data_IF_316753625211
#
_entry.id   IF_316753625211
#
_cell.length_a   1.000
_cell.length_b   1.000
_cell.length_c   1.000
_cell.angle_alpha   90.00
_cell.angle_beta   90.00
_cell.angle_gamma   90.00
#
_symmetry.space_group_name_H-M   'P 1'
#
loop_
_entity.id
_entity.type
_entity.pdbx_description
1 polymer ?
#
# COMPACT_ATOMS: atom_id res chain seq x y z
N UNK A 1 20.36 29.21 32.39
CA UNK A 1 21.55 28.25 31.95
C UNK A 1 20.75 26.90 32.38
N UNK A 2 19.92 26.60 33.20
CA UNK A 2 18.85 25.32 33.57
C UNK A 2 18.19 24.96 32.16
N UNK A 3 17.17 25.80 32.01
CA UNK A 3 16.44 25.13 31.01
C UNK A 3 16.49 24.59 29.45
N UNK A 4 18.10 24.81 29.28
CA UNK A 4 18.05 24.84 27.91
C UNK A 4 19.24 22.85 27.73
N UNK A 5 19.14 22.39 28.77
CA UNK A 5 19.99 21.21 29.25
C UNK A 5 18.80 19.96 29.43
N UNK A 6 17.52 20.30 30.37
CA UNK A 6 16.53 19.26 29.60
C UNK A 6 15.83 19.07 28.58
N UNK A 7 16.48 20.09 27.71
CA UNK A 7 15.83 19.64 26.14
C UNK A 7 15.97 19.20 25.19
N UNK A 8 17.34 18.58 25.66
CA UNK A 8 18.66 17.83 24.63
C UNK A 8 18.10 16.58 24.36
N UNK A 9 16.93 15.72 25.09
CA UNK A 9 16.74 14.57 25.13
C UNK A 9 15.20 14.62 24.53
N UNK A 10 14.31 15.73 24.58
CA UNK A 10 13.06 16.10 24.36
C UNK A 10 12.80 16.49 22.56
N UNK A 11 11.75 15.42 22.19
CA UNK A 11 11.25 15.50 21.08
C UNK A 11 10.04 17.13 20.82
N UNK A 12 10.32 17.91 19.66
CA UNK A 12 9.07 18.68 19.62
C UNK A 12 8.13 18.16 18.49
N UNK A 13 6.97 18.41 18.65
CA UNK A 13 5.53 18.31 17.70
C UNK A 13 6.04 19.48 16.58
N UNK A 14 5.11 18.96 15.51
CA UNK A 14 5.10 20.31 14.40
C UNK A 14 4.62 21.56 15.12
N UNK A 15 3.34 21.51 16.15
CA UNK A 15 2.58 22.62 16.89
C UNK A 15 3.58 23.15 17.48
N UNK A 16 3.87 22.44 18.70
CA UNK A 16 5.14 23.20 19.70
C UNK A 16 6.20 24.09 18.62
N UNK A 17 7.14 23.23 17.08
CA UNK A 17 7.80 24.11 16.46
C UNK A 17 7.07 25.43 16.18
N UNK A 18 5.78 25.19 15.70
CA UNK A 18 5.05 26.72 15.33
C UNK A 18 4.68 27.60 16.07
N UNK A 19 4.92 27.37 17.30
CA UNK A 19 4.50 27.89 18.33
C UNK A 19 5.90 29.04 18.90
N UNK A 20 6.93 27.88 18.57
CA UNK A 20 8.42 28.08 19.02
C UNK A 20 8.73 29.37 18.06
N UNK A 21 8.75 29.06 16.77
CA UNK A 21 9.53 29.99 15.63
C UNK A 21 8.18 30.84 15.34
N UNK A 22 6.88 30.76 15.47
CA UNK A 22 6.18 31.55 15.27
C UNK A 22 5.84 31.86 13.17
N UNK A 23 5.96 30.53 13.21
CA UNK A 23 5.59 30.62 11.64
C UNK A 23 4.68 29.50 11.40
N UNK A 24 4.05 29.50 9.84
CA UNK A 24 3.12 28.53 9.66
C UNK A 24 3.72 26.72 9.31
N UNK A 25 2.81 26.09 9.05
CA UNK A 25 2.99 24.89 7.96
C UNK A 25 4.04 24.93 7.38
N UNK A 26 3.51 25.93 6.36
CA UNK A 26 4.40 25.65 5.02
C UNK A 26 5.68 26.30 5.28
N UNK A 27 6.03 27.44 6.14
CA UNK A 27 7.39 28.24 6.32
C UNK A 27 7.80 26.73 6.85
N UNK A 28 7.39 26.70 7.84
CA UNK A 28 8.54 25.37 8.86
C UNK A 28 8.67 24.09 7.67
N UNK A 29 7.98 23.46 6.50
CA UNK A 29 8.52 22.78 5.73
C UNK A 29 9.95 23.37 4.60
N UNK A 30 9.48 25.02 4.14
CA UNK A 30 10.32 25.65 3.59
C UNK A 30 11.96 25.69 4.29
N UNK A 31 11.73 26.09 5.70
CA UNK A 31 13.23 25.99 6.53
C UNK A 31 13.83 24.63 6.78
N UNK A 32 12.44 23.64 6.56
CA UNK A 32 13.38 22.28 6.89
C UNK A 32 14.31 21.35 5.39
N UNK A 33 13.44 22.50 4.37
CA UNK A 33 14.34 22.27 3.16
C UNK A 33 15.82 23.18 2.78
N UNK A 34 15.77 24.29 3.69
CA UNK A 34 16.68 25.13 3.58
C UNK A 34 17.80 24.21 4.28
N UNK A 35 17.60 24.10 5.29
CA UNK A 35 18.45 23.37 6.64
C UNK A 35 18.75 22.21 6.05
N UNK A 36 18.10 21.46 5.08
CA UNK A 36 18.56 20.12 4.83
C UNK A 36 18.60 19.32 5.98
N UNK A 37 17.09 19.23 6.55
CA UNK A 37 16.44 18.38 7.49
C UNK A 37 15.60 17.79 7.11
N UNK A 38 15.60 16.43 7.05
CA UNK A 38 14.32 15.61 7.30
C UNK A 38 13.34 15.66 7.85
N UNK A 39 12.26 15.54 7.57
CA UNK A 39 10.83 15.14 8.81
C UNK A 39 11.19 14.00 9.30
N UNK A 40 11.50 13.73 11.00
CA UNK A 40 11.45 12.47 11.44
C UNK A 40 10.27 11.92 11.84
N UNK A 41 10.11 10.50 12.13
CA UNK A 41 8.59 9.99 12.54
C UNK A 41 8.83 8.89 13.79
N UNK A 42 7.94 9.43 14.82
CA UNK A 42 8.40 8.33 15.75
C UNK A 42 7.44 7.02 15.36
N UNK A 43 7.50 5.82 16.82
CA UNK A 43 6.61 4.55 16.47
C UNK A 43 5.44 4.68 16.10
N UNK A 44 4.55 5.91 16.55
CA UNK A 44 3.05 6.45 16.09
C UNK A 44 3.60 6.73 15.04
N UNK A 45 3.92 6.90 13.88
CA UNK A 45 4.02 7.96 12.53
C UNK A 45 3.90 8.87 12.66
N UNK A 46 3.93 9.96 14.08
CA UNK A 46 3.96 11.58 13.98
C UNK A 46 5.55 11.54 13.62
N UNK A 47 5.28 12.95 12.86
CA UNK A 47 6.25 13.97 12.83
C UNK A 47 6.67 14.58 14.13
N UNK A 48 8.11 14.41 14.30
CA UNK A 48 8.84 15.01 15.35
C UNK A 48 10.28 15.97 14.98
N UNK A 49 10.81 16.60 15.92
CA UNK A 49 12.08 17.39 15.66
C UNK A 49 12.04 17.40 16.91
N UNK A 50 13.82 16.99 16.66
CA UNK A 50 15.01 17.40 18.19
C UNK A 50 15.01 19.07 18.66
N UNK A 51 15.48 19.66 19.47
CA UNK A 51 16.14 20.70 20.01
C UNK A 51 17.05 21.49 18.76
N UNK A 52 17.90 20.73 18.67
CA UNK A 52 19.45 21.17 17.80
C UNK A 52 18.42 20.96 16.06
N UNK A 53 17.60 20.50 15.81
CA UNK A 53 17.04 20.73 14.40
C UNK A 53 16.29 22.18 14.67
N UNK A 54 15.36 22.33 15.18
CA UNK A 54 14.66 23.56 15.75
C UNK A 54 15.49 25.13 15.97
N UNK A 55 16.80 25.03 16.84
CA UNK A 55 17.28 25.50 16.97
C UNK A 55 18.41 26.06 15.57
N UNK A 56 18.77 25.17 14.52
CA UNK A 56 19.14 25.18 13.42
C UNK A 56 18.09 26.19 12.13
N UNK A 57 16.49 25.68 12.39
CA UNK A 57 15.48 26.47 11.83
C UNK A 57 15.22 27.51 12.13
N UNK A 58 15.79 27.82 13.74
CA UNK A 58 15.23 29.04 13.99
C UNK A 58 17.18 29.94 13.35
N UNK A 59 17.81 29.94 13.24
CA UNK A 59 19.00 30.14 12.77
C UNK A 59 18.79 30.60 11.00
N UNK A 60 18.15 29.68 10.51
CA UNK A 60 17.74 29.76 9.03
C UNK A 60 17.04 30.76 9.08
N UNK A 61 16.27 31.01 9.62
CA UNK A 61 14.90 32.21 9.65
C UNK A 61 15.18 33.07 10.26
N UNK A 62 15.92 33.37 10.85
CA UNK A 62 17.07 34.96 11.45
C UNK A 62 17.93 35.23 10.38
N UNK A 63 18.65 34.45 9.43
CA UNK A 63 19.47 34.84 7.96
C UNK A 63 18.48 34.92 6.71
N UNK A 64 16.88 34.77 7.18
CA UNK A 64 15.75 34.99 5.93
C UNK A 64 15.81 36.53 5.97
N UNK A 65 14.80 36.73 7.36
CA UNK A 65 14.62 38.42 8.03
C UNK A 65 15.55 39.24 8.19
N UNK A 66 16.86 38.46 8.34
CA UNK A 66 18.14 39.69 7.79
C UNK A 66 18.30 39.83 6.34
N UNK A 67 17.86 39.42 5.79
CA UNK A 67 17.99 39.23 4.25
C UNK A 67 16.71 40.33 3.30
N UNK A 68 16.57 41.73 3.60
CA UNK A 68 15.68 42.51 3.19
C UNK A 68 16.19 43.90 3.00
N UNK A 69 16.14 44.76 2.44
CA UNK A 69 15.61 44.77 0.66
C UNK A 69 16.62 44.14 -0.62
N UNK A 70 16.36 43.21 -1.47
CA UNK A 70 16.98 43.31 -2.87
C UNK A 70 15.85 44.14 -3.72
N UNK A 71 16.69 45.23 -4.04
CA UNK A 71 16.30 46.08 -4.70
C UNK A 71 15.80 44.65 -6.43
N UNK A 72 14.74 44.89 -7.47
CA UNK A 72 14.92 44.24 -8.58
C UNK A 72 15.70 44.34 -9.18
N UNK A 73 17.38 43.65 -9.04
CA UNK A 73 18.14 43.34 -9.53
C UNK A 73 16.87 41.64 -10.80
N UNK A 74 16.98 42.44 -12.45
CA UNK A 74 16.99 41.09 -12.69
C UNK A 74 18.28 39.89 -12.90
N UNK A 75 18.42 39.13 -11.91
CA UNK A 75 18.73 38.08 -11.59
C UNK A 75 18.60 37.80 -13.47
N UNK A 76 19.28 37.85 -14.37
CA UNK A 76 19.60 36.20 -15.46
C UNK A 76 19.93 35.35 -14.52
N UNK A 77 19.09 34.68 -14.53
CA UNK A 77 19.09 32.80 -14.21
C UNK A 77 19.91 32.60 -16.08
N UNK A 78 21.15 32.01 -16.01
CA UNK A 78 21.76 31.99 -17.27
C UNK A 78 20.51 30.82 -18.05
N UNK A 79 20.89 31.65 -19.11
CA UNK A 79 19.41 31.34 -19.87
C UNK A 79 19.98 29.42 -20.50
N UNK A 80 20.75 28.85 -20.23
CA UNK A 80 21.20 27.68 -20.55
C UNK A 80 20.31 27.03 -19.43
N UNK A 81 20.36 27.52 -17.80
CA UNK A 81 20.08 26.45 -16.83
C UNK A 81 18.61 26.29 -16.87
N UNK A 82 17.62 27.87 -17.26
CA UNK A 82 16.15 27.67 -17.54
C UNK A 82 15.99 26.49 -18.89
N UNK A 83 16.97 26.51 -20.45
CA UNK A 83 16.64 25.30 -21.16
C UNK A 83 16.74 24.21 -20.71
N UNK A 84 17.65 23.89 -19.40
CA UNK A 84 17.77 22.41 -19.37
C UNK A 84 16.87 21.82 -18.07
N UNK A 85 16.35 23.28 -17.32
CA UNK A 85 14.99 22.51 -16.36
C UNK A 85 13.61 22.53 -17.38
N UNK A 86 13.66 23.10 -18.25
CA UNK A 86 12.28 23.16 -19.24
C UNK A 86 12.47 21.75 -20.10
N UNK A 87 14.06 21.08 -20.20
CA UNK A 87 14.28 20.05 -21.14
C UNK A 87 13.80 18.92 -20.29
N UNK A 88 14.72 18.95 -18.91
CA UNK A 88 14.04 17.57 -18.05
C UNK A 88 12.60 17.68 -17.68
N UNK A 89 12.05 18.73 -17.55
CA UNK A 89 10.35 18.95 -17.54
C UNK A 89 9.88 18.56 -18.52
N UNK A 90 10.49 18.32 -19.70
CA UNK A 90 9.47 17.57 -20.90
C UNK A 90 9.86 16.50 -20.62
N UNK A 91 10.91 15.78 -20.59
CA UNK A 91 10.96 14.53 -20.16
C UNK A 91 10.61 13.32 -19.28
N UNK A 92 10.34 14.46 -17.98
CA UNK A 92 9.40 13.97 -17.25
C UNK A 92 8.08 13.90 -17.35
N UNK A 93 7.43 14.79 -18.12
CA UNK A 93 6.31 14.46 -18.47
C UNK A 93 5.88 13.69 -19.70
N UNK A 94 7.06 13.79 -20.45
CA UNK A 94 6.80 12.29 -21.50
C UNK A 94 7.25 11.45 -21.08
N UNK A 95 8.08 10.80 -20.06
CA UNK A 95 8.04 9.98 -19.09
C UNK A 95 7.09 9.04 -18.02
N UNK A 96 6.47 10.37 -17.84
CA UNK A 96 4.91 9.92 -16.71
C UNK A 96 3.97 9.26 -17.65
N UNK A 97 3.74 10.01 -19.24
CA UNK A 97 2.92 9.81 -20.19
C UNK A 97 3.01 8.44 -20.43
N UNK A 98 4.40 7.74 -20.85
CA UNK A 98 4.79 6.65 -21.91
C UNK A 98 4.42 5.39 -20.49
N UNK A 99 4.26 5.85 -19.15
CA UNK A 99 4.59 5.03 -18.24
C UNK A 99 2.79 4.58 -17.75
N UNK A 100 1.74 5.67 -17.41
CA UNK A 100 0.53 5.79 -17.83
C UNK A 100 0.03 4.63 -18.75
N UNK A 101 0.46 4.84 -20.13
CA UNK A 101 0.06 4.18 -21.27
C UNK A 101 0.72 2.85 -20.99
N UNK A 102 1.82 2.36 -20.77
CA UNK A 102 2.07 0.89 -20.68
C UNK A 102 1.32 0.49 -19.47
N UNK A 103 1.25 1.24 -18.36
CA UNK A 103 0.13 0.86 -17.07
C UNK A 103 -1.16 0.59 -17.43
N UNK A 104 -2.13 1.49 -18.56
CA UNK A 104 -3.79 1.09 -19.59
C UNK A 104 -3.43 -0.27 -20.34
N UNK A 105 -2.12 -0.24 -20.98
CA UNK A 105 -1.96 -1.61 -21.95
C UNK A 105 -1.92 -2.93 -20.89
N UNK A 106 -1.36 -2.99 -19.85
CA UNK A 106 -1.14 -3.59 -19.03
C UNK A 106 -2.30 -4.26 -18.45
N UNK A 107 -3.30 -3.67 -17.84
CA UNK A 107 -4.24 -3.23 -17.45
C UNK A 107 -5.66 -4.29 -17.59
N UNK A 108 -5.55 -3.50 -19.45
CA UNK A 108 -6.80 -3.87 -20.41
C UNK A 108 -6.82 -5.58 -20.34
N UNK A 109 -8.16 -5.69 -19.96
CA UNK A 109 -8.19 -7.13 -20.16
C UNK A 109 -8.11 -7.98 -19.07
N UNK A 110 -7.50 -7.18 -17.99
CA UNK A 110 -7.23 -7.96 -16.28
C UNK A 110 -8.53 -8.37 -16.20
N UNK A 111 -9.68 -7.77 -16.22
CA UNK A 111 -11.17 -8.02 -15.66
C UNK A 111 -12.08 -8.87 -16.28
N UNK A 112 -11.23 -9.73 -17.72
CA UNK A 112 -12.23 -10.35 -18.30
C UNK A 112 -11.10 -11.47 -17.57
N UNK A 113 -9.83 -11.51 -17.40
CA UNK A 113 -9.50 -12.95 -16.84
C UNK A 113 -9.67 -13.17 -15.57
N UNK A 114 -9.70 -12.71 -14.88
CA UNK A 114 -10.43 -12.18 -13.14
C UNK A 114 -12.14 -12.85 -13.33
N UNK A 115 -12.73 -12.59 -14.12
CA UNK A 115 -14.19 -13.23 -14.55
C UNK A 115 -14.04 -14.48 -14.86
N UNK A 116 -12.95 -14.77 -16.03
CA UNK A 116 -13.14 -16.37 -16.44
C UNK A 116 -12.58 -17.19 -15.03
N UNK A 117 -11.82 -16.41 -14.20
CA UNK A 117 -10.96 -17.12 -13.33
C UNK A 117 -11.72 -17.36 -11.85
N UNK A 118 -13.07 -16.41 -11.71
CA UNK A 118 -14.26 -16.48 -10.97
C UNK A 118 -14.66 -18.00 -11.76
N UNK A 119 -15.23 -17.80 -12.48
CA UNK A 119 -16.56 -19.00 -13.09
C UNK A 119 -15.50 -20.07 -12.96
N UNK A 120 -14.26 -20.46 -13.76
CA UNK A 120 -13.20 -21.72 -13.50
C UNK A 120 -14.02 -22.20 -11.93
N UNK A 121 -13.08 -21.23 -10.68
CA UNK A 121 -13.20 -21.51 -9.70
C UNK A 121 -15.31 -21.83 -8.92
N UNK A 122 -15.82 -21.32 -9.43
CA UNK A 122 -16.62 -21.97 -9.00
C UNK A 122 -17.42 -23.01 -9.56
N UNK A 123 -17.04 -23.12 -10.49
CA UNK A 123 -16.92 -24.77 -11.60
C UNK A 123 -16.42 -25.50 -10.77
N UNK A 124 -15.14 -25.13 -10.32
CA UNK A 124 -14.40 -26.57 -9.95
C UNK A 124 -14.59 -26.91 -9.00
N UNK A 125 -15.76 -25.65 -7.84
CA UNK A 125 -15.65 -26.03 -6.22
C UNK A 125 -17.27 -26.71 -6.53
N UNK A 126 -18.12 -26.64 -7.68
CA UNK A 126 -19.61 -27.07 -8.03
C UNK A 126 -19.30 -29.10 -8.46
N UNK A 127 -17.92 -29.14 -9.17
CA UNK A 127 -17.56 -30.11 -9.36
C UNK A 127 -17.17 -31.41 -8.47
N UNK A 128 -16.05 -30.61 -7.41
CA UNK A 128 -16.24 -31.11 -6.35
C UNK A 128 -17.11 -31.69 -5.36
N UNK A 129 -17.85 -31.01 -5.68
CA UNK A 129 -19.03 -31.28 -4.41
C UNK A 129 -20.14 -32.46 -5.16
N UNK A 130 -20.19 -32.64 -6.86
CA UNK A 130 -20.79 -33.63 -7.30
C UNK A 130 -19.71 -35.16 -7.09
N UNK A 131 -18.23 -35.06 -6.77
CA UNK A 131 -17.77 -35.88 -6.75
C UNK A 131 -18.28 -36.67 -5.20
N UNK A 132 -18.44 -35.84 -4.09
CA UNK A 132 -18.54 -36.29 -3.22
C UNK A 132 -19.53 -36.96 -2.87
N UNK A 133 -20.83 -36.68 -3.69
CA UNK A 133 -22.19 -37.39 -3.94
C UNK A 133 -22.49 -38.21 -4.33
N UNK A 134 -21.62 -38.15 -5.26
CA UNK A 134 -21.41 -39.69 -6.16
C UNK A 134 -20.75 -40.89 -5.77
N UNK A 135 -19.66 -40.06 -4.59
CA UNK A 135 -19.06 -41.21 -3.77
C UNK A 135 -20.08 -41.70 -2.73
N UNK A 136 -20.55 -40.83 -2.25
CA UNK A 136 -21.64 -41.45 -1.34
C UNK A 136 -22.46 -42.24 -2.02
N UNK A 137 -23.15 -42.26 -3.58
CA UNK A 137 -24.12 -42.78 -3.88
C UNK A 137 -23.50 -43.84 -4.47
N UNK A 138 -22.56 -44.12 -4.40
CA UNK A 138 -21.83 -45.79 -4.69
C UNK A 138 -21.33 -46.25 -3.70
N UNK A 139 -20.96 -45.80 -2.04
CA UNK A 139 -21.12 -46.35 -1.43
C UNK A 139 -22.21 -47.20 -0.97
N UNK A 140 -23.23 -46.47 -0.69
CA UNK A 140 -24.86 -46.91 -0.71
C UNK A 140 -25.18 -48.13 -1.73
N UNK A 141 -24.90 -47.91 -2.96
CA UNK A 141 -24.99 -49.04 -3.90
C UNK A 141 -24.36 -50.03 -3.68
N UNK A 142 -23.09 -50.15 -3.50
CA UNK A 142 -22.26 -51.12 -2.77
C UNK A 142 -22.73 -51.61 -1.79
N UNK A 143 -23.15 -51.21 -0.82
CA UNK A 143 -23.98 -51.67 0.43
C UNK A 143 -25.63 -52.32 0.03
N UNK A 144 -26.34 -51.74 -1.11
CA UNK A 144 -27.66 -52.26 -1.31
C UNK A 144 -27.34 -53.27 -2.31
N UNK A 145 -25.81 -53.45 -2.74
CA UNK A 145 -26.06 -54.71 -3.37
C UNK A 145 -24.97 -55.82 -2.63
N UNK A 146 -24.30 -55.45 -1.88
CA UNK A 146 -24.25 -56.69 -0.63
C UNK A 146 -25.20 -57.69 0.13
N UNK A 147 -26.26 -56.70 -0.23
CA UNK A 147 -27.61 -57.04 0.80
C UNK A 147 -28.09 -58.35 -0.14
N UNK A 148 -27.69 -58.39 -1.16
CA UNK A 148 -27.77 -59.32 -1.78
C UNK A 148 -27.32 -60.88 -2.06
N UNK A 149 -27.58 -62.21 -1.95
CA UNK A 149 -26.48 -63.47 -1.82
C UNK A 149 -27.65 -64.12 -3.80
N UNK A 150 -26.47 -64.60 -4.14
CA UNK A 150 -26.87 -65.47 -5.42
C UNK A 150 -27.79 -66.91 -4.75
N UNK A 151 -28.54 -67.06 -5.36
CA UNK A 151 -29.33 -68.34 -5.22
C UNK A 151 -29.02 -69.68 -6.51
N UNK A 152 -28.28 -69.15 -7.32
CA UNK A 152 -28.21 -70.47 -8.44
C UNK A 152 -29.10 -70.11 -9.59
N UNK A 153 -28.89 -70.55 -10.88
CA UNK A 153 -29.24 -70.07 -12.36
C UNK A 153 -29.24 -68.43 -12.67
N UNK A 154 -28.11 -67.97 -11.78
CA UNK A 154 -28.36 -66.24 -12.12
C UNK A 154 -29.23 -65.31 -11.24
N UNK A 155 -30.15 -66.09 -10.43
CA UNK A 155 -30.63 -65.47 -9.55
C UNK A 155 -30.44 -64.72 -8.32
N UNK A 156 -30.54 -63.72 -8.00
CA UNK A 156 -30.23 -63.30 -6.43
C UNK A 156 -31.25 -63.30 -5.50
N UNK A 157 -31.40 -63.47 -4.24
CA UNK A 157 -32.12 -63.17 -3.27
C UNK A 157 -31.46 -62.04 -2.04
N UNK A 158 -32.45 -61.53 -1.63
CA UNK A 158 -32.20 -60.45 -0.28
C UNK A 158 -31.82 -61.09 0.67
N UNK A 159 -30.38 -60.71 1.61
CA UNK A 159 -29.93 -60.87 2.58
C UNK A 159 -31.45 -60.66 3.76
N UNK A 160 -32.31 -61.70 4.75
CA UNK A 160 -32.59 -60.62 5.96
C UNK A 160 -31.99 -59.84 6.58
N UNK A 161 -32.23 -59.01 7.62
CA UNK A 161 -31.73 -58.71 8.20
C UNK A 161 -32.35 -59.40 9.38
N UNK A 162 -31.54 -59.76 10.10
CA UNK A 162 -31.73 -60.61 11.64
C UNK A 162 -31.61 -58.92 12.69
N UNK A 163 -33.13 -58.48 12.98
CA UNK A 163 -32.57 -57.69 14.09
C UNK A 163 -32.72 -58.68 15.18
N UNK A 164 -31.38 -58.59 16.12
CA UNK A 164 -31.65 -58.89 17.77
C UNK A 164 -31.95 -57.67 18.41
N UNK A 165 -33.06 -58.10 18.59
CA UNK A 165 -33.69 -57.26 19.79
C UNK A 165 -32.93 -57.33 21.10
#
# INVERSE_FOLDING_TARGET
>A
MILEQELKGKTLSPQEVRSILKTDNREIVELCKRASILPKKNSKGQTYFSYEEVKNLRRVQAMKNAQMPPAKVPQKQPSAIMSILSSLKDMENKLSSRIAKVIDEKLEGMDEVVVELIRCKTDNETLRQKIIDLNKEIYQLKNDLNSYKPVGLGFYKKKEKHAWE
#
